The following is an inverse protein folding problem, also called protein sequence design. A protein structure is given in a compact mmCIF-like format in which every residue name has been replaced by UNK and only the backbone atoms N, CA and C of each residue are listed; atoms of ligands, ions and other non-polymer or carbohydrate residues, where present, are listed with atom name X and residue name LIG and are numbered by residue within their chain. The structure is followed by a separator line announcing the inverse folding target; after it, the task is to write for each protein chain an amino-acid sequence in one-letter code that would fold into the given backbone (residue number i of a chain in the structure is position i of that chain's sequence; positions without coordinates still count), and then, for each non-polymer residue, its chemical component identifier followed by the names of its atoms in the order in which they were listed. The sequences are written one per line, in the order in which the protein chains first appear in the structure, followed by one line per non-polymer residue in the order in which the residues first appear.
data_IF_128911577238
#
_entry.id   IF_128911577238
#
_cell.length_a   1.000
_cell.length_b   1.000
_cell.length_c   1.000
_cell.angle_alpha   90.00
_cell.angle_beta   90.00
_cell.angle_gamma   90.00
#
_symmetry.space_group_name_H-M   'P 1'
#
loop_
_entity.id
_entity.type
_entity.pdbx_description
1 polymer ?
#
# COMPACT_ATOMS: atom_id res chain seq x y z
N UNK A 1 5.60 2.33 1.61
CA UNK A 1 6.60 1.67 2.42
C UNK A 1 7.93 1.39 1.67
N UNK A 2 7.32 0.86 0.41
CA UNK A 2 9.08 0.88 -0.78
C UNK A 2 9.60 1.23 -0.59
N UNK A 3 9.10 2.63 -1.05
CA UNK A 3 10.36 3.73 -1.03
C UNK A 3 11.60 3.69 -0.17
N UNK A 4 11.12 3.73 1.42
CA UNK A 4 11.81 3.71 2.10
C UNK A 4 12.58 2.58 2.46
N UNK A 5 11.80 1.71 2.68
CA UNK A 5 12.60 0.38 2.69
C UNK A 5 13.58 -0.03 1.83
N UNK A 6 13.27 0.26 0.17
CA UNK A 6 14.40 0.14 -0.57
C UNK A 6 15.87 1.16 -0.58
N UNK A 7 15.28 2.55 -0.41
CA UNK A 7 16.06 3.35 0.00
C UNK A 7 16.51 3.46 1.11
N UNK A 8 16.59 3.11 1.69
CA UNK A 8 16.91 3.55 3.64
C UNK A 8 17.42 2.35 4.18
N UNK A 9 16.27 1.28 4.47
CA UNK A 9 16.87 -0.09 5.00
C UNK A 9 18.11 -0.75 4.26
N UNK A 10 17.23 -0.92 2.63
CA UNK A 10 17.82 -1.97 1.96
C UNK A 10 18.22 -3.59 1.61
N UNK A 11 17.76 -3.56 3.46
CA UNK A 11 17.60 -5.14 3.92
C UNK A 11 16.19 -5.85 3.44
N UNK A 12 16.28 -7.27 2.90
CA UNK A 12 15.02 -8.41 3.50
C UNK A 12 14.61 -7.81 5.13
N UNK A 13 13.26 -8.02 5.01
CA UNK A 13 13.31 -7.83 6.47
C UNK A 13 13.23 -9.52 7.11
N UNK A 14 13.11 -10.57 6.51
CA UNK A 14 13.27 -11.87 6.99
C UNK A 14 14.72 -12.21 7.09
N UNK A 15 15.81 -11.17 6.22
CA UNK A 15 17.17 -11.32 6.36
C UNK A 15 17.68 -10.99 7.54
N UNK A 16 16.67 -9.91 8.46
CA UNK A 16 17.66 -9.42 9.52
C UNK A 16 17.10 -10.33 11.05
N UNK A 17 15.49 -10.88 10.34
CA UNK A 17 15.26 -11.50 11.62
C UNK A 17 15.51 -13.49 11.54
N UNK A 18 16.44 -13.44 10.89
CA UNK A 18 17.15 -14.93 10.32
C UNK A 18 18.64 -15.13 9.87
N UNK A 19 19.13 -13.78 10.59
CA UNK A 19 20.50 -13.36 10.44
C UNK A 19 21.59 -15.21 10.39
N UNK A 20 21.28 -15.83 11.54
CA UNK A 20 22.22 -16.98 11.31
C UNK A 20 21.65 -18.18 10.58
N UNK A 21 21.00 -18.02 9.97
CA UNK A 21 20.45 -18.95 8.88
C UNK A 21 20.86 -18.32 7.15
N UNK A 22 21.57 -17.52 7.14
CA UNK A 22 21.96 -16.81 6.03
C UNK A 22 23.23 -17.26 5.39
N UNK A 23 23.33 -18.09 4.47
CA UNK A 23 24.16 -18.76 3.18
C UNK A 23 24.83 -17.77 2.73
N UNK A 24 24.56 -16.55 2.37
CA UNK A 24 25.30 -15.94 1.28
C UNK A 24 26.31 -14.36 2.17
N UNK A 25 27.70 -14.73 2.01
CA UNK A 25 28.54 -14.64 2.76
C UNK A 25 27.92 -13.15 2.63
N UNK A 26 27.92 -12.56 1.42
CA UNK A 26 28.45 -11.36 0.85
C UNK A 26 26.75 -10.33 1.50
N UNK A 27 25.99 -10.60 1.78
CA UNK A 27 24.71 -10.41 2.10
C UNK A 27 24.68 -10.47 3.64
N UNK A 28 25.55 -11.20 4.21
CA UNK A 28 25.59 -11.08 5.49
C UNK A 28 26.79 -10.31 6.20
N UNK A 29 27.95 -10.01 5.37
CA UNK A 29 28.67 -8.40 5.35
C UNK A 29 27.89 -7.63 5.60
N UNK A 30 27.55 -7.53 4.47
CA UNK A 30 26.79 -6.12 4.37
C UNK A 30 25.39 -6.10 5.29
N UNK A 31 24.75 -6.86 5.54
CA UNK A 31 23.83 -6.79 6.77
C UNK A 31 24.84 -6.08 8.36
N UNK A 32 25.78 -6.98 8.18
CA UNK A 32 26.73 -6.92 9.82
C UNK A 32 26.98 -5.34 9.70
N UNK A 33 27.92 -4.64 8.52
CA UNK A 33 27.71 -3.41 8.53
C UNK A 33 26.50 -2.17 8.77
N UNK A 34 25.67 -2.52 8.20
CA UNK A 34 24.44 -1.86 8.59
C UNK A 34 23.76 -1.47 9.49
N UNK A 35 23.98 -2.87 10.33
CA UNK A 35 23.22 -2.99 11.36
C UNK A 35 24.13 -3.02 12.53
N UNK A 36 25.74 -2.36 12.60
CA UNK A 36 26.50 -2.12 13.67
C UNK A 36 26.30 -1.29 14.38
N UNK A 37 25.93 -1.70 16.07
CA UNK A 37 25.43 -0.82 17.45
C UNK A 37 23.96 -1.20 17.23
N UNK A 38 23.39 -1.96 16.80
CA UNK A 38 21.87 -2.97 16.79
C UNK A 38 22.42 -3.78 17.37
N UNK A 39 21.62 -4.01 18.97
CA UNK A 39 22.07 -5.57 19.60
C UNK A 39 21.00 -6.55 19.02
N UNK A 40 19.94 -6.03 18.45
CA UNK A 40 19.09 -6.68 17.44
C UNK A 40 18.89 -6.50 16.28
N UNK A 41 19.27 -6.95 15.32
CA UNK A 41 19.51 -6.74 13.73
C UNK A 41 17.99 -6.63 13.19
N UNK A 42 17.36 -6.99 13.99
CA UNK A 42 15.48 -6.36 13.31
C UNK A 42 15.24 -4.77 13.82
N UNK A 43 16.11 -4.41 14.96
CA UNK A 43 15.83 -3.27 15.40
C UNK A 43 15.95 -1.71 14.10
N UNK A 44 17.12 -2.67 13.31
CA UNK A 44 17.70 -1.89 12.36
C UNK A 44 16.31 -1.53 11.85
N UNK A 45 15.40 -2.79 11.41
CA UNK A 45 14.38 -2.28 10.32
C UNK A 45 13.45 -1.14 10.95
N UNK A 46 13.24 -1.55 12.07
CA UNK A 46 12.20 -0.42 12.91
C UNK A 46 12.82 0.83 12.86
N UNK A 47 13.66 0.84 13.35
CA UNK A 47 14.14 2.26 13.30
C UNK A 47 14.46 3.06 12.07
N UNK A 48 14.92 2.12 11.43
CA UNK A 48 15.30 2.88 9.89
C UNK A 48 13.43 3.30 9.27
N UNK A 49 12.90 2.00 8.65
CA UNK A 49 11.28 2.41 8.61
C UNK A 49 10.85 3.69 9.10
N UNK A 50 10.73 3.29 10.69
CA UNK A 50 9.56 4.78 11.26
C UNK A 50 10.40 5.95 11.66
N UNK A 51 11.72 5.98 11.11
CA UNK A 51 12.54 7.53 11.13
C UNK A 51 11.99 7.84 9.77
N UNK A 52 12.09 7.01 8.29
CA UNK A 52 11.58 7.19 7.02
C UNK A 52 10.54 8.05 6.81
N UNK A 53 9.47 7.22 7.99
CA UNK A 53 7.88 7.80 7.32
C UNK A 53 7.36 8.72 8.75
N UNK A 54 8.47 8.80 9.50
CA UNK A 54 8.20 9.78 10.41
C UNK A 54 8.40 11.34 9.89
N UNK A 55 9.28 11.45 8.62
CA UNK A 55 9.09 12.98 7.89
C UNK A 55 8.37 13.33 7.22
N UNK A 56 7.72 12.22 6.68
CA UNK A 56 6.06 12.34 5.93
C UNK A 56 5.12 12.57 6.60
N UNK A 57 5.27 12.07 7.94
CA UNK A 57 4.11 12.29 8.68
C UNK A 57 3.91 13.60 9.68
N UNK A 58 5.44 14.32 9.49
CA UNK A 58 5.53 15.37 10.75
C UNK A 58 5.42 16.30 9.38
N UNK A 59 5.72 16.38 8.18
CA UNK A 59 5.45 16.96 6.97
C UNK A 59 3.79 17.68 7.41
N UNK A 60 2.99 16.77 6.98
CA UNK A 60 1.35 17.08 7.07
C UNK A 60 0.68 17.00 8.35
N UNK A 61 1.12 16.96 9.42
CA UNK A 61 0.74 16.53 10.94
C UNK A 61 -0.16 18.09 11.07
N UNK A 62 -1.12 18.37 11.59
CA UNK A 62 -1.79 17.22 12.17
C UNK A 62 -3.06 16.74 10.90
N UNK A 63 -2.62 16.61 9.78
CA UNK A 63 -3.15 16.36 8.60
C UNK A 63 -3.20 14.89 8.12
N UNK A 64 -4.46 13.89 8.13
CA UNK A 64 -4.04 12.75 7.55
C UNK A 64 -3.02 11.99 6.85
N UNK A 65 -2.34 11.31 6.98
CA UNK A 65 -1.20 10.41 6.29
C UNK A 65 -1.21 9.22 5.74
N UNK A 66 -1.94 8.99 4.99
CA UNK A 66 -1.88 7.13 4.23
C UNK A 66 -0.78 6.57 3.88
N UNK A 67 -0.12 5.59 5.22
CA UNK A 67 0.86 4.85 4.74
C UNK A 67 0.42 3.29 4.02
N UNK A 68 0.71 2.91 3.10
CA UNK A 68 0.36 1.71 2.48
C UNK A 68 1.54 0.76 2.98
N UNK A 69 1.05 -0.33 3.76
CA UNK A 69 2.09 -1.75 3.70
C UNK A 69 2.58 -2.18 2.62
N UNK A 70 4.19 -2.63 2.77
CA UNK A 70 4.79 -2.90 1.87
C UNK A 70 3.94 -4.20 0.94
N UNK A 71 4.25 -3.91 -0.27
CA UNK A 71 3.55 -3.96 -1.78
C UNK A 71 4.58 -4.88 -2.54
N UNK A 72 5.64 -5.31 -2.47
CA UNK A 72 6.87 -6.07 -3.31
C UNK A 72 6.67 -6.82 -4.04
N UNK A 73 6.53 -7.10 -5.43
CA UNK A 73 6.48 -8.66 -5.49
C UNK A 73 7.93 -8.99 -5.54
N UNK A 74 7.82 -10.58 -5.82
CA UNK A 74 8.68 -11.69 -4.99
C UNK A 74 10.26 -11.24 -5.41
N UNK A 75 10.24 -10.92 -6.89
CA UNK A 75 11.72 -10.61 -7.65
C UNK A 75 11.87 -9.16 -6.83
N UNK A 76 11.38 -8.57 -6.86
CA UNK A 76 11.72 -7.10 -6.24
C UNK A 76 12.16 -7.53 -4.62
N UNK A 77 11.34 -8.00 -3.72
CA UNK A 77 12.14 -8.40 -3.08
C UNK A 77 13.54 -9.37 -2.72
N UNK A 78 13.40 -10.05 -4.12
CA UNK A 78 14.50 -10.68 -3.68
C UNK A 78 15.74 -9.83 -4.30
N UNK A 79 15.77 -8.69 -4.84
CA UNK A 79 16.80 -7.80 -4.88
C UNK A 79 17.09 -6.83 -3.99
N UNK A 80 16.27 -6.99 -2.76
CA UNK A 80 16.98 -6.71 -1.51
C UNK A 80 17.86 -7.24 -0.41
N UNK A 81 19.15 -6.88 -0.16
CA UNK A 81 19.76 -7.44 0.22
C UNK A 81 19.74 -9.00 1.41
N UNK A 82 19.82 -9.84 1.00
CA UNK A 82 19.93 -11.43 1.78
C UNK A 82 18.54 -11.89 1.34
N UNK A 83 17.43 -11.24 0.13
CA UNK A 83 15.96 -11.40 -0.07
C UNK A 83 16.35 -12.56 -0.26
N UNK A 84 16.69 -12.73 -1.70
CA UNK A 84 17.02 -14.27 -3.03
C UNK A 84 16.92 -15.83 -2.08
N UNK A 85 17.55 -15.46 -0.79
CA UNK A 85 17.07 -16.71 -0.05
C UNK A 85 15.43 -17.09 1.05
N UNK A 86 14.92 -15.98 1.09
CA UNK A 86 13.67 -15.53 1.07
C UNK A 86 12.58 -16.06 0.40
N UNK A 87 12.94 -15.72 -0.91
CA UNK A 87 11.75 -15.62 -1.76
C UNK A 87 11.80 -16.49 -3.23
N UNK A 88 10.32 -16.74 -3.28
CA UNK A 88 10.02 -17.85 -4.03
C UNK A 88 10.51 -17.37 -5.53
N UNK A 89 10.42 -18.29 -6.74
CA UNK A 89 11.10 -18.14 -8.07
C UNK A 89 9.19 -18.01 -8.17
N UNK A 90 8.51 -17.04 -9.20
CA UNK A 90 7.14 -17.21 -9.78
C UNK A 90 7.58 -16.88 -11.08
N UNK A 91 6.46 -17.15 -11.78
CA UNK A 91 6.25 -17.27 -13.00
C UNK A 91 5.50 -15.88 -13.44
N UNK A 92 4.69 -15.80 -12.88
CA UNK A 92 4.31 -14.39 -12.50
C UNK A 92 3.77 -13.43 -11.76
N UNK A 93 4.66 -12.61 -10.52
CA UNK A 93 5.16 -12.32 -9.14
C UNK A 93 3.62 -11.05 -9.36
N UNK A 94 3.54 -10.49 -10.31
CA UNK A 94 2.09 -9.69 -10.40
C UNK A 94 1.01 -10.01 -9.60
N UNK A 95 0.33 -11.52 -10.13
CA UNK A 95 -0.72 -12.23 -9.63
C UNK A 95 -0.11 -13.12 -8.17
N UNK A 96 1.04 -13.21 -7.76
CA UNK A 96 1.52 -14.02 -7.20
C UNK A 96 1.51 -13.64 -5.58
N UNK A 97 2.60 -13.78 -5.07
CA UNK A 97 2.82 -14.00 -3.15
C UNK A 97 3.16 -12.52 -2.98
N UNK A 98 2.58 -11.60 -3.03
CA UNK A 98 2.18 -9.99 -3.08
C UNK A 98 1.22 -9.67 -1.75
N UNK A 99 1.40 -8.20 -1.11
CA UNK A 99 0.29 -7.67 -0.25
C UNK A 99 -0.50 -8.64 0.88
N UNK A 100 -1.67 -8.59 0.65
CA UNK A 100 -2.33 -8.99 1.95
C UNK A 100 -1.68 -10.24 2.50
N UNK A 101 -1.58 -11.09 1.47
CA UNK A 101 -1.20 -12.72 1.40
C UNK A 101 0.19 -13.32 1.59
N UNK A 102 0.96 -12.11 2.00
CA UNK A 102 2.18 -12.05 2.60
C UNK A 102 2.18 -11.66 4.09
N UNK A 103 1.46 -11.02 4.49
CA UNK A 103 1.42 -10.76 6.03
C UNK A 103 1.15 -11.68 7.32
N UNK A 104 -0.39 -12.60 6.58
CA UNK A 104 -0.34 -14.08 7.43
C UNK A 104 0.67 -15.33 7.05
N UNK A 105 1.29 -14.97 5.87
CA UNK A 105 2.01 -16.22 5.58
C UNK A 105 3.06 -16.64 6.69
N UNK A 106 3.31 -17.84 6.98
CA UNK A 106 4.55 -18.53 7.94
C UNK A 106 6.03 -18.21 7.27
N UNK A 107 5.64 -17.90 5.90
CA UNK A 107 7.19 -17.22 4.88
C UNK A 107 7.59 -15.89 5.33
N UNK A 108 6.68 -15.16 5.28
CA UNK A 108 7.04 -13.37 5.63
C UNK A 108 6.22 -12.86 7.18
N UNK A 109 5.60 -13.94 7.68
CA UNK A 109 4.63 -12.74 8.68
C UNK A 109 5.36 -12.08 9.59
N UNK A 110 6.87 -12.82 10.64
CA UNK A 110 7.97 -11.96 11.12
C UNK A 110 8.23 -11.17 10.67
N UNK A 111 8.84 -10.88 9.15
CA UNK A 111 8.69 -9.60 8.50
C UNK A 111 7.75 -8.56 8.41
N UNK A 112 6.56 -9.07 8.29
CA UNK A 112 5.38 -8.19 8.67
C UNK A 112 5.01 -7.25 10.05
N UNK A 113 5.71 -8.44 10.79
CA UNK A 113 5.78 -8.04 12.28
C UNK A 113 6.61 -6.91 12.63
N UNK A 114 7.64 -6.56 11.98
CA UNK A 114 8.46 -5.60 12.13
C UNK A 114 8.15 -4.17 11.37
N UNK A 115 6.98 -4.29 10.05
CA UNK A 115 6.58 -3.15 9.70
C UNK A 115 5.51 -2.91 10.80
N UNK A 116 4.88 -3.76 11.49
CA UNK A 116 3.96 -3.14 12.22
C UNK A 116 4.64 -2.99 13.68
N UNK A 117 5.75 -3.23 14.47
CA UNK A 117 6.45 -2.19 14.83
C UNK A 117 6.59 -1.05 14.75
N UNK A 118 7.44 -0.83 13.26
CA UNK A 118 7.86 0.31 12.68
C UNK A 118 6.65 1.25 13.14
N UNK A 119 5.36 1.15 12.71
CA UNK A 119 3.76 1.91 12.89
C UNK A 119 3.73 1.91 14.12
N UNK A 120 3.75 1.25 15.12
CA UNK A 120 3.44 1.20 16.34
C UNK A 120 4.42 2.29 17.01
N UNK A 121 6.10 2.14 16.65
CA UNK A 121 6.82 3.32 17.11
C UNK A 121 6.17 5.06 16.43
N UNK A 122 5.83 4.60 15.34
CA UNK A 122 5.59 6.01 14.88
C UNK A 122 4.63 6.88 15.46
N UNK A 123 3.52 6.01 15.89
CA UNK A 123 2.14 5.83 16.11
C UNK A 123 2.38 6.85 17.78
N UNK A 124 2.96 5.81 18.40
CA UNK A 124 2.75 5.41 19.78
C UNK A 124 4.11 6.19 20.90
N UNK A 125 5.31 6.03 20.09
CA UNK A 125 6.42 6.51 20.77
C UNK A 125 6.67 8.05 19.89
N UNK A 126 6.86 7.96 18.61
CA UNK A 126 7.13 9.77 18.21
C UNK A 126 5.88 10.73 17.88
N UNK A 127 4.50 9.62 18.33
CA UNK A 127 3.08 10.55 18.52
C UNK A 127 2.44 10.86 17.41
N UNK A 128 2.91 10.31 16.04
CA UNK A 128 2.27 10.82 14.88
C UNK A 128 0.94 9.59 14.26
N UNK A 129 -0.05 9.86 15.66
CA UNK A 129 -1.39 9.74 15.82
C UNK A 129 -2.33 9.65 14.03
N UNK A 130 -1.79 10.95 13.37
CA UNK A 130 -2.12 11.12 12.10
C UNK A 130 -1.80 10.38 10.72
N UNK A 131 -1.14 9.06 11.54
CA UNK A 131 -1.15 7.88 10.49
C UNK A 131 -2.38 7.02 10.66
N UNK A 132 -2.93 7.33 9.14
CA UNK A 132 -3.73 5.86 8.65
C UNK A 132 -2.76 4.77 7.68
N UNK A 133 -3.01 3.92 8.41
CA UNK A 133 -2.51 2.25 7.66
C UNK A 133 -3.74 1.78 6.53
N UNK A 134 -2.60 1.47 5.37
CA UNK A 134 -3.17 1.08 3.89
C UNK A 134 -2.54 -0.25 3.61
N UNK A 135 -3.77 -0.98 3.81
CA UNK A 135 -3.65 -3.31 2.90
C UNK A 135 -3.37 -2.82 1.91
N UNK A 136 -2.68 -3.47 1.01
CA UNK A 136 -2.52 -3.53 -0.71
C UNK A 136 -2.47 -4.78 -0.72
N UNK A 137 -3.39 -5.44 -2.04
CA UNK A 137 -3.46 -6.12 -2.85
C UNK A 137 -4.88 -7.11 -1.85
N UNK A 138 -5.22 -7.49 -1.43
CA UNK A 138 -6.13 -7.69 -0.16
C UNK A 138 -7.35 -8.35 -1.52
N UNK A 139 -7.51 -9.84 -1.03
CA UNK A 139 -8.50 -10.47 -2.36
C UNK A 139 -9.45 -11.07 -2.15
N UNK A 140 -9.58 -11.04 -0.86
CA UNK A 140 -10.81 -11.65 -0.19
C UNK A 140 -11.42 -11.21 1.20
N UNK A 141 -12.35 -11.06 1.64
CA UNK A 141 -12.84 -10.69 3.02
C UNK A 141 -12.02 -11.78 4.38
N UNK A 142 -11.71 -12.88 3.63
CA UNK A 142 -11.61 -14.08 4.65
C UNK A 142 -9.57 -13.48 4.96
N UNK A 143 -9.27 -13.19 3.69
CA UNK A 143 -8.16 -12.21 3.68
C UNK A 143 -7.86 -11.16 4.62
N UNK A 144 -8.62 -10.41 4.41
CA UNK A 144 -8.78 -9.47 5.45
C UNK A 144 -8.50 -9.37 6.77
N UNK A 145 -9.65 -10.70 7.35
CA UNK A 145 -9.67 -10.89 8.47
C UNK A 145 -8.36 -10.90 9.35
N UNK A 146 -7.71 -12.33 8.28
CA UNK A 146 -6.51 -12.93 8.84
C UNK A 146 -5.46 -11.50 8.66
N UNK A 147 -5.24 -10.95 7.72
CA UNK A 147 -4.30 -9.48 8.21
C UNK A 147 -4.45 -8.80 9.21
N UNK A 148 -5.84 -8.22 9.59
CA UNK A 148 -6.46 -7.51 10.55
C UNK A 148 -6.07 -8.03 11.84
N UNK A 149 -6.00 -9.77 12.24
CA UNK A 149 -5.97 -10.82 13.32
C UNK A 149 -3.94 -10.06 13.00
N UNK A 150 -3.20 -10.84 12.85
CA UNK A 150 -1.60 -10.38 12.49
C UNK A 150 -1.69 -8.82 12.81
N UNK A 151 -2.33 -8.23 12.72
CA UNK A 151 -1.63 -6.51 12.77
C UNK A 151 -2.37 -6.52 14.49
N UNK A 152 -3.22 -6.86 14.68
CA UNK A 152 -3.81 -6.63 16.66
C UNK A 152 -2.76 -7.32 17.04
N UNK A 153 -2.34 -9.06 16.91
CA UNK A 153 -1.27 -9.50 17.41
C UNK A 153 0.21 -8.73 17.43
N UNK A 154 0.24 -7.76 16.88
CA UNK A 154 1.35 -6.94 16.80
C UNK A 154 0.95 -5.77 17.01
N UNK A 155 -0.05 -5.28 18.23
CA UNK A 155 -0.26 -4.52 18.83
C UNK A 155 -0.99 -3.27 17.78
N UNK A 156 -1.18 -3.37 16.53
CA UNK A 156 -2.14 -2.56 15.87
C UNK A 156 -3.35 -2.89 15.53
N UNK A 157 -4.25 -2.74 16.37
CA UNK A 157 -5.85 -2.97 16.81
C UNK A 157 -6.69 -1.70 15.92
N UNK A 158 -7.39 -2.14 14.90
CA UNK A 158 -8.26 -0.73 14.10
C UNK A 158 -9.36 -0.45 15.22
N UNK A 159 -9.08 0.76 15.04
CA UNK A 159 -9.81 1.77 16.25
C UNK A 159 -9.01 2.15 17.73
N UNK A 160 -8.33 1.34 17.94
CA UNK A 160 -7.48 1.35 19.38
C UNK A 160 -6.41 3.05 18.55
N UNK A 161 -6.74 3.64 20.18
CA UNK A 161 -5.62 5.09 19.74
C UNK A 161 -5.82 5.68 18.58
N UNK A 162 -6.91 5.60 17.98
CA UNK A 162 -7.80 6.34 16.85
C UNK A 162 -6.97 5.76 15.68
N UNK A 163 -6.75 4.79 15.53
CA UNK A 163 -5.78 4.04 14.00
C UNK A 163 -6.95 3.37 13.24
N UNK A 164 -7.34 4.18 11.86
CA UNK A 164 -8.08 3.98 10.79
C UNK A 164 -7.11 2.88 10.07
N UNK A 165 -7.87 1.78 9.43
CA UNK A 165 -7.33 1.10 8.50
C UNK A 165 -8.11 1.16 7.53
N UNK A 166 -7.35 1.77 6.42
CA UNK A 166 -7.66 1.82 5.03
C UNK A 166 -7.36 0.17 4.08
N UNK A 167 -7.61 0.18 2.82
CA UNK A 167 -7.24 -0.87 1.91
C UNK A 167 -7.45 -0.15 0.65
N UNK A 168 -6.57 -0.94 -0.16
CA UNK A 168 -6.23 -0.51 -1.55
C UNK A 168 -7.44 -1.37 -2.39
N UNK A 169 -8.26 -0.64 -3.12
CA UNK A 169 -9.42 -1.62 -3.89
C UNK A 169 -8.92 -1.52 -5.51
N UNK A 170 -8.25 -2.77 -5.95
CA UNK A 170 -7.38 -2.46 -6.69
C UNK A 170 -7.33 -4.03 -7.59
N UNK A 171 -8.81 -4.63 -7.04
CA UNK A 171 -9.05 -5.88 -7.32
C UNK A 171 -10.31 -5.84 -7.90
N UNK A 172 -10.64 -6.30 -9.05
CA UNK A 172 -12.11 -6.73 -9.13
C UNK A 172 -13.27 -7.02 -7.83
N UNK A 173 -12.69 -8.24 -7.46
CA UNK A 173 -13.14 -8.83 -6.37
C UNK A 173 -13.14 -7.50 -4.99
N UNK A 174 -12.51 -6.92 -5.13
CA UNK A 174 -12.71 -5.53 -3.90
C UNK A 174 -13.98 -4.86 -4.21
N UNK A 175 -14.43 -4.24 -5.66
CA UNK A 175 -15.38 -3.99 -6.32
C UNK A 175 -16.52 -4.80 -6.03
N UNK A 176 -16.44 -5.83 -6.39
CA UNK A 176 -17.87 -7.28 -6.55
C UNK A 176 -18.55 -6.96 -4.89
N UNK A 177 -17.34 -6.97 -4.10
CA UNK A 177 -17.23 -7.34 -2.67
C UNK A 177 -16.98 -6.28 -1.67
N UNK A 178 -17.29 -4.93 -1.99
CA UNK A 178 -17.23 -3.67 -1.44
C UNK A 178 -17.82 -3.98 -0.04
N UNK A 179 -19.35 -3.91 0.17
CA UNK A 179 -19.73 -3.99 1.11
C UNK A 179 -19.28 -4.96 2.35
N UNK A 180 -18.83 -6.54 1.67
CA UNK A 180 -17.91 -6.51 3.06
C UNK A 180 -17.14 -6.25 3.63
N UNK A 181 -16.39 -5.66 2.50
CA UNK A 181 -14.82 -4.97 2.61
C UNK A 181 -15.11 -3.55 4.02
N UNK A 182 -16.14 -3.25 3.95
CA UNK A 182 -16.28 -1.77 4.23
C UNK A 182 -16.66 -2.16 6.10
N UNK A 183 -17.19 -3.16 6.45
CA UNK A 183 -17.24 -4.02 7.36
C UNK A 183 -15.72 -3.95 8.13
N UNK A 184 -14.84 -3.94 7.38
CA UNK A 184 -13.57 -4.75 7.96
C UNK A 184 -12.53 -3.07 7.77
N UNK A 185 -12.91 -2.24 6.54
CA UNK A 185 -11.93 -1.25 6.55
C UNK A 185 -12.47 0.25 6.85
N UNK A 186 -12.14 1.47 7.19
CA UNK A 186 -12.22 2.16 7.83
C UNK A 186 -13.21 3.24 6.13
N UNK A 187 -12.20 2.78 5.34
CA UNK A 187 -12.17 3.24 3.94
C UNK A 187 -11.19 2.81 3.04
N UNK A 188 -11.46 3.07 1.29
CA UNK A 188 -10.80 2.17 0.28
C UNK A 188 -9.91 3.33 -0.26
N UNK A 189 -8.69 3.28 -0.68
CA UNK A 189 -7.90 3.97 -1.74
C UNK A 189 -8.28 3.16 -3.19
N UNK A 190 -8.70 3.54 -4.30
CA UNK A 190 -8.38 2.79 -5.61
C UNK A 190 -7.64 2.75 -6.28
N UNK A 191 -6.86 1.65 -6.42
CA UNK A 191 -5.29 1.35 -7.36
C UNK A 191 -5.85 1.39 -8.68
N UNK A 192 -6.08 2.42 -9.31
CA UNK A 192 -6.49 2.18 -10.70
C UNK A 192 -5.64 1.60 -11.51
N UNK A 193 -4.11 1.81 -11.25
CA UNK A 193 -2.96 0.75 -12.59
C UNK A 193 -3.30 -0.57 -11.87
N UNK A 194 -3.53 -1.37 -10.80
CA UNK A 194 -3.82 -2.82 -11.01
C UNK A 194 -5.20 -3.18 -10.98
N UNK A 195 -6.06 -2.24 -10.36
CA UNK A 195 -7.56 -2.42 -10.92
C UNK A 195 -7.61 -2.47 -12.67
N UNK A 196 -7.20 -1.42 -13.40
CA UNK A 196 -6.83 -1.68 -14.84
C UNK A 196 -6.51 -2.99 -15.84
N UNK A 197 -5.35 -3.23 -15.30
CA UNK A 197 -4.46 -4.04 -15.54
C UNK A 197 -5.39 -5.60 -15.49
N UNK A 198 -6.08 -5.71 -14.15
CA UNK A 198 -7.29 -6.50 -13.76
C UNK A 198 -8.01 -6.71 -14.39
N UNK A 199 -8.58 -5.94 -14.64
CA UNK A 199 -10.13 -5.77 -15.34
C UNK A 199 -9.94 -5.86 -16.67
N UNK A 200 -8.82 -5.41 -17.54
CA UNK A 200 -8.47 -5.63 -19.12
C UNK A 200 -7.75 -6.81 -18.98
N UNK A 201 -7.06 -7.59 -18.17
CA UNK A 201 -6.71 -9.08 -18.34
C UNK A 201 -5.07 -8.44 -18.93
N UNK A 202 -4.53 -7.05 -18.88
CA UNK A 202 -3.51 -6.95 -19.74
C UNK A 202 -2.21 -6.67 -18.46
N UNK A 203 -1.46 -6.93 -19.32
CA UNK A 203 0.39 -6.41 -18.14
C UNK A 203 0.49 -5.10 -18.35
N UNK A 204 0.60 -3.96 -17.34
CA UNK A 204 1.01 -2.52 -17.95
C UNK A 204 2.31 -2.24 -17.71
N UNK A 205 3.35 -3.43 -17.62
CA UNK A 205 4.70 -4.02 -17.69
C UNK A 205 4.79 -4.35 -19.08
N UNK A 206 4.14 -4.70 -19.95
CA UNK A 206 4.47 -5.11 -21.38
C UNK A 206 4.41 -4.18 -22.34
N UNK A 207 5.47 -3.88 -22.67
CA UNK A 207 5.70 -2.75 -23.94
C UNK A 207 4.78 -3.64 -25.61
N UNK A 208 4.07 -4.56 -25.51
CA UNK A 208 3.46 -5.11 -26.57
C UNK A 208 1.80 -5.12 -26.27
N UNK A 209 1.47 -5.11 -25.45
CA UNK A 209 0.48 -4.42 -25.02
C UNK A 209 -0.09 -2.99 -24.21
N UNK A 210 1.08 -1.97 -24.59
CA UNK A 210 0.54 -0.92 -23.88
C UNK A 210 -0.67 -0.20 -24.16
N UNK A 211 -1.00 -0.26 -25.78
CA UNK A 211 -1.88 0.50 -26.22
C UNK A 211 -2.97 -0.38 -26.06
N UNK A 212 -3.49 -1.37 -25.02
CA UNK A 212 -4.16 -1.90 -24.40
C UNK A 212 -4.57 -1.41 -22.67
N UNK A 213 -3.52 -1.22 -22.20
CA UNK A 213 -3.72 -0.28 -20.85
C UNK A 213 -4.46 0.94 -21.31
N UNK A 214 -5.72 1.11 -20.82
CA UNK A 214 -6.57 1.74 -20.57
C UNK A 214 -7.58 2.12 -19.17
N UNK A 215 -6.55 3.19 -18.34
CA UNK A 215 -7.47 3.70 -17.07
C UNK A 215 -8.84 4.52 -17.59
N UNK A 216 -8.82 5.27 -18.73
CA UNK A 216 -10.23 5.69 -19.10
C UNK A 216 -11.26 4.68 -19.72
N UNK A 217 -10.70 3.40 -19.58
CA UNK A 217 -11.78 2.37 -20.43
C UNK A 217 -12.94 1.94 -19.46
N UNK A 218 -14.32 2.28 -19.90
CA UNK A 218 -15.69 2.10 -19.58
C UNK A 218 -16.20 1.17 -18.51
N UNK A 219 -15.25 -0.05 -19.21
CA UNK A 219 -15.10 -1.36 -17.64
C UNK A 219 -14.56 -0.85 -16.30
N UNK A 220 -13.16 -0.03 -16.62
CA UNK A 220 -12.44 0.58 -15.81
C UNK A 220 -13.77 1.54 -15.15
N UNK A 221 -13.66 2.62 -15.70
CA UNK A 221 -14.20 3.46 -15.05
C UNK A 221 -15.93 3.49 -14.37
N UNK A 222 -16.47 1.88 -15.07
CA UNK A 222 -17.61 1.37 -14.39
C UNK A 222 -17.23 0.47 -12.83
N UNK A 223 -16.06 0.01 -13.00
CA UNK A 223 -15.80 -0.49 -11.47
C UNK A 223 -15.42 0.97 -10.53
N UNK A 224 -14.16 1.77 -11.07
CA UNK A 224 -14.35 2.55 -10.07
C UNK A 224 -15.64 3.81 -9.13
N UNK A 225 -16.80 4.06 -10.17
CA UNK A 225 -18.13 4.11 -9.99
C UNK A 225 -18.51 3.79 -9.74
N UNK A 226 -18.80 2.19 -9.30
CA UNK A 226 -19.21 1.16 -8.56
C UNK A 226 -18.55 1.37 -6.73
N UNK A 227 -17.40 1.13 -7.01
CA UNK A 227 -17.30 1.17 -5.48
C UNK A 227 -16.87 2.35 -4.82
N UNK A 228 -16.85 3.43 -5.47
CA UNK A 228 -17.67 5.09 -4.86
C UNK A 228 -18.84 5.04 -4.55
N UNK A 229 -19.47 4.02 -5.39
CA UNK A 229 -21.05 4.31 -4.75
C UNK A 229 -21.12 3.27 -3.54
N UNK A 230 -20.91 2.11 -3.56
CA UNK A 230 -21.00 1.49 -2.39
C UNK A 230 -20.29 1.79 -1.21
N UNK A 231 -19.01 2.36 -1.05
CA UNK A 231 -18.57 2.66 0.28
C UNK A 231 -18.93 3.98 0.70
N UNK A 232 -19.61 4.99 -0.33
CA UNK A 232 -20.62 5.94 0.29
C UNK A 232 -21.89 5.80 0.89
N UNK A 233 -22.33 4.47 0.32
CA UNK A 233 -23.60 3.87 0.70
C UNK A 233 -22.98 3.27 2.65
N UNK A 234 -21.99 2.85 2.76
CA UNK A 234 -21.56 2.41 3.92
C UNK A 234 -20.96 3.31 4.65
N UNK A 235 -20.63 4.50 4.05
CA UNK A 235 -20.42 5.83 5.03
C UNK A 235 -18.63 5.18 5.06
N UNK A 236 -18.20 4.63 4.48
CA UNK A 236 -16.60 4.31 4.13
C UNK A 236 -16.07 5.70 3.45
N UNK A 237 -15.35 6.40 3.47
CA UNK A 237 -14.13 7.26 3.12
C UNK A 237 -13.55 6.61 1.23
N UNK A 238 -13.58 6.79 0.15
CA UNK A 238 -12.72 6.22 -0.87
C UNK A 238 -12.15 7.59 -1.55
N UNK A 239 -10.89 7.18 -1.66
CA UNK A 239 -9.99 8.10 -2.51
C UNK A 239 -9.40 7.60 -3.50
N UNK A 240 -8.46 7.72 -4.52
CA UNK A 240 -7.88 7.03 -5.45
C UNK A 240 -6.73 7.52 -5.80
N UNK A 241 -5.97 6.38 -5.55
CA UNK A 241 -4.34 6.98 -5.63
C UNK A 241 -3.97 6.12 -6.98
N UNK A 242 -3.59 6.53 -7.70
CA UNK A 242 -3.12 6.25 -9.41
C UNK A 242 -2.59 7.25 -10.33
N UNK A 243 -2.19 7.01 -11.76
CA UNK A 243 -1.51 8.23 -12.31
C UNK A 243 -2.68 9.37 -13.48
N UNK A 244 -3.63 8.15 -13.30
CA UNK A 244 -4.50 8.91 -14.61
C UNK A 244 -5.41 10.28 -14.05
N UNK A 245 -5.62 10.44 -12.83
CA UNK A 245 -5.96 11.87 -12.62
C UNK A 245 -4.77 13.24 -12.83
N UNK A 246 -3.23 12.53 -12.70
CA UNK A 246 -2.35 13.09 -13.37
C UNK A 246 -1.78 13.99 -14.44
N UNK A 247 -2.21 12.64 -15.67
CA UNK A 247 -1.95 12.67 -16.93
C UNK A 247 -3.18 13.20 -17.22
N UNK A 248 -4.76 12.99 -17.03
CA UNK A 248 -5.84 13.44 -18.01
C UNK A 248 -6.82 14.38 -16.76
N UNK A 249 -6.61 15.22 -17.40
CA UNK A 249 -8.13 16.60 -16.60
C UNK A 249 -9.45 15.88 -16.38
N UNK A 250 -9.65 15.19 -17.58
CA UNK A 250 -11.45 14.96 -17.79
C UNK A 250 -11.38 13.41 -16.68
N UNK A 251 -10.38 12.57 -16.16
CA UNK A 251 -10.27 11.80 -15.49
C UNK A 251 -10.51 12.13 -14.00
N UNK A 252 -9.91 13.23 -13.63
CA UNK A 252 -10.30 14.11 -12.19
C UNK A 252 -11.53 14.60 -12.43
N UNK A 253 -12.32 15.37 -13.23
CA UNK A 253 -13.94 15.77 -13.25
C UNK A 253 -15.05 14.05 -13.20
N UNK A 254 -14.42 13.28 -14.02
CA UNK A 254 -15.10 11.99 -13.75
C UNK A 254 -15.39 11.37 -12.32
N UNK A 255 -14.01 11.62 -11.41
CA UNK A 255 -13.78 10.94 -10.05
C UNK A 255 -14.79 11.93 -9.07
N UNK A 256 -14.84 13.34 -9.42
CA UNK A 256 -15.79 14.74 -8.72
C UNK A 256 -17.23 13.89 -8.85
N UNK A 257 -17.43 13.90 -10.17
CA UNK A 257 -18.82 13.19 -10.54
C UNK A 257 -19.12 12.33 -10.01
N UNK A 258 -18.28 11.32 -9.59
CA UNK A 258 -18.87 9.86 -9.08
C UNK A 258 -18.86 10.40 -7.30
N UNK A 259 -18.37 11.33 -6.76
CA UNK A 259 -18.18 11.81 -5.31
C UNK A 259 -16.94 10.92 -4.54
N UNK A 260 -15.88 11.30 -4.94
CA UNK A 260 -14.92 10.54 -5.00
C UNK A 260 -14.34 11.74 -3.46
N UNK A 261 -13.89 10.76 -2.41
CA UNK A 261 -13.33 12.09 -1.04
C UNK A 261 -11.55 12.78 -1.51
N UNK A 262 -11.33 12.07 -1.79
CA UNK A 262 -9.98 12.62 -2.08
C UNK A 262 -9.03 11.59 -3.43
N UNK A 263 -8.32 12.56 -4.40
CA UNK A 263 -7.64 12.22 -5.16
C UNK A 263 -5.82 12.73 -5.16
N UNK A 264 -5.35 11.41 -5.36
CA UNK A 264 -3.74 11.27 -4.93
C UNK A 264 -2.78 11.63 -6.54
N UNK A 265 -2.29 13.09 -6.41
CA UNK A 265 -1.68 13.33 -7.39
C UNK A 265 0.47 13.37 -7.64
N UNK A 266 0.72 13.50 -8.63
CA UNK A 266 1.88 13.67 -8.47
C UNK A 266 2.18 15.44 -8.01
N UNK A 267 3.27 15.93 -7.57
CA UNK A 267 3.48 16.69 -7.21
C UNK A 267 3.67 18.11 -8.02
N UNK A 268 4.10 17.94 -9.47
CA UNK A 268 4.07 17.98 -10.71
C UNK A 268 2.53 18.92 -11.28
N UNK A 269 2.23 17.79 -10.57
CA UNK A 269 0.28 17.78 -11.34
C UNK A 269 -0.48 18.90 -10.66
N UNK A 270 0.16 18.62 -8.88
CA UNK A 270 -1.14 19.28 -7.90
C UNK A 270 -2.02 20.45 -8.39
N UNK A 271 -1.20 21.47 -8.60
CA UNK A 271 -1.98 22.80 -9.16
C UNK A 271 -2.69 22.76 -9.84
N UNK A 272 -2.34 21.79 -11.47
CA UNK A 272 -3.27 21.81 -12.35
C UNK A 272 -4.48 21.28 -12.10
N UNK A 273 -4.44 20.19 -11.48
CA UNK A 273 -5.55 18.99 -11.14
C UNK A 273 -6.45 19.67 -9.95
N UNK A 274 -6.07 20.28 -9.29
CA UNK A 274 -6.57 21.08 -8.22
C UNK A 274 -7.41 22.10 -8.82
N UNK A 275 -7.03 22.81 -9.93
CA UNK A 275 -8.27 23.61 -10.65
C UNK A 275 -9.45 23.11 -11.40
N UNK A 276 -8.83 21.73 -11.82
CA UNK A 276 -9.94 20.95 -12.57
C UNK A 276 -10.90 21.07 -11.43
N UNK A 277 -10.65 20.50 -10.34
CA UNK A 277 -11.45 19.61 -9.40
C UNK A 277 -12.19 20.99 -8.64
N UNK A 278 -11.87 22.13 -8.84
CA UNK A 278 -12.40 23.03 -8.29
C UNK A 278 -13.85 23.54 -9.45
N UNK A 279 -13.12 23.64 -10.75
CA UNK A 279 -14.24 23.78 -11.55
C UNK A 279 -15.32 23.15 -11.78
N UNK A 280 -14.75 21.41 -12.00
CA UNK A 280 -15.77 20.42 -11.67
C UNK A 280 -16.73 20.77 -10.40
N UNK A 281 -16.25 20.61 -9.22
CA UNK A 281 -17.35 21.06 -8.15
C UNK A 281 -18.25 22.17 -8.38
N UNK A 282 -17.40 23.14 -9.10
CA UNK A 282 -18.37 24.95 -8.96
C UNK A 282 -19.55 24.36 -9.65
N UNK A 283 -19.24 22.92 -11.17
CA UNK A 283 -20.91 22.95 -12.12
C UNK A 283 -21.41 22.16 -11.31
N UNK A 284 -21.14 21.31 -9.68
CA UNK A 284 -22.29 20.70 -9.40
C UNK A 284 -23.47 21.89 -8.55
N UNK A 285 -22.97 22.77 -8.38
CA UNK A 285 -24.02 23.86 -7.52
C UNK A 285 -24.49 24.78 -8.54
#
# INVERSE_FOLDING_TARGET
MEFVISNQVRVHPMALVHFDALTDEQAMTAIAELTRGYEHKADYFVDRLSLGLARIAAALYPKPVIIRMSDFKTNEYAGLIGGAEFEPKEENPMLGFRGASRYYSPQYRDGFALECRAIRRLREEMGFTNVVVMIPFCRSPDEADRVLEVMAENGLTRGENGLEVYMMCEIPSNVILAAAFTERFDGFSIGSNDLTQLTLGVDRDSELLAGLFDEENEAVKWMIRKVIQDARKAGAKVGLCGQAPSDHADFAEFLVECGIDSISVTPDSFIAVKQHVAEAESRRH
#
